data_IF_364249324590
#
_entry.id   IF_364249324590
#
_cell.length_a   1.000
_cell.length_b   1.000
_cell.length_c   1.000
_cell.angle_alpha   90.00
_cell.angle_beta   90.00
_cell.angle_gamma   90.00
#
_symmetry.space_group_name_H-M   'P 1'
#
loop_
_entity.id
_entity.type
_entity.pdbx_description
1 polymer ?
#
# COMPACT_ATOMS: atom_id res chain seq x y z
N UNK A 1 43.78 -25.80 -50.65
CA UNK A 1 43.00 -24.46 -49.90
C UNK A 1 42.25 -24.24 -49.38
N UNK A 2 41.85 -23.72 -47.72
CA UNK A 2 41.45 -23.89 -46.51
C UNK A 2 39.77 -24.50 -46.85
N UNK A 3 39.50 -25.31 -45.62
CA UNK A 3 38.07 -25.42 -45.55
C UNK A 3 37.94 -24.04 -44.09
N UNK A 4 36.38 -23.89 -44.62
CA UNK A 4 35.57 -22.89 -43.82
C UNK A 4 34.36 -23.39 -43.33
N UNK A 5 34.69 -23.76 -42.12
CA UNK A 5 33.92 -23.82 -41.10
C UNK A 5 33.47 -23.22 -40.51
N UNK A 6 32.11 -22.21 -41.70
CA UNK A 6 31.30 -21.34 -40.56
C UNK A 6 30.15 -21.55 -39.63
N UNK A 7 30.50 -21.57 -38.34
CA UNK A 7 29.96 -21.51 -36.71
C UNK A 7 28.41 -21.05 -37.24
N UNK A 8 27.48 -22.05 -37.29
CA UNK A 8 26.18 -21.91 -35.98
C UNK A 8 25.88 -20.90 -35.28
N UNK A 9 24.52 -19.72 -35.63
CA UNK A 9 24.47 -18.27 -34.78
C UNK A 9 23.05 -19.34 -34.19
N UNK A 10 23.46 -20.34 -33.60
CA UNK A 10 22.16 -21.13 -32.37
C UNK A 10 22.44 -20.40 -31.20
N UNK A 11 22.06 -18.76 -30.78
CA UNK A 11 22.37 -18.16 -29.63
C UNK A 11 21.36 -16.88 -29.30
N UNK A 12 19.99 -16.94 -29.89
CA UNK A 12 19.18 -16.13 -30.33
C UNK A 12 18.20 -16.20 -29.85
N UNK A 13 17.56 -17.16 -28.39
CA UNK A 13 16.63 -17.83 -28.33
C UNK A 13 16.64 -17.91 -26.20
N UNK A 14 17.50 -17.08 -26.10
CA UNK A 14 17.30 -17.62 -24.28
C UNK A 14 17.13 -16.53 -23.19
N UNK A 15 16.33 -15.18 -23.97
CA UNK A 15 15.68 -13.68 -22.84
C UNK A 15 14.46 -13.97 -23.07
N UNK A 16 13.47 -14.85 -23.92
CA UNK A 16 12.70 -15.20 -23.36
C UNK A 16 12.29 -15.53 -21.75
N UNK A 17 12.80 -14.68 -20.91
CA UNK A 17 12.28 -15.29 -19.60
C UNK A 17 10.61 -14.99 -19.47
N UNK A 18 10.46 -16.05 -18.84
CA UNK A 18 9.21 -16.05 -18.77
C UNK A 18 8.87 -14.40 -17.32
N UNK A 19 8.44 -13.28 -18.50
CA UNK A 19 7.95 -12.38 -17.09
C UNK A 19 6.17 -12.59 -16.69
N UNK A 20 6.61 -13.25 -15.56
CA UNK A 20 5.60 -13.92 -14.81
C UNK A 20 5.19 -12.09 -14.55
N UNK A 21 3.55 -11.82 -15.43
CA UNK A 21 3.37 -10.41 -14.98
C UNK A 21 3.03 -10.05 -13.65
N UNK A 22 3.73 -9.67 -13.18
CA UNK A 22 3.83 -8.87 -11.49
C UNK A 22 2.47 -8.73 -11.13
N UNK A 23 1.98 -8.72 -10.06
CA UNK A 23 0.51 -8.50 -9.66
C UNK A 23 0.33 -7.47 -8.96
N UNK A 24 1.84 -6.61 -8.32
CA UNK A 24 1.90 -5.52 -7.68
C UNK A 24 1.03 -4.37 -8.52
N UNK A 25 0.30 -3.85 -9.84
CA UNK A 25 -0.20 -2.77 -10.04
C UNK A 25 -1.85 -3.45 -9.44
N UNK A 26 -2.12 -4.80 -9.43
CA UNK A 26 -3.50 -5.39 -8.83
C UNK A 26 -3.51 -4.77 -7.36
N UNK A 27 -2.43 -5.13 -6.53
CA UNK A 27 -2.01 -5.30 -5.57
C UNK A 27 -2.20 -3.87 -4.77
N UNK A 28 -2.13 -2.92 -5.65
CA UNK A 28 -1.52 -1.29 -5.16
C UNK A 28 -3.03 -0.80 -5.87
N UNK A 29 -3.78 -1.37 -6.31
CA UNK A 29 -5.48 -0.81 -6.72
C UNK A 29 -6.29 -1.56 -5.58
N UNK A 30 -5.70 -2.52 -5.05
CA UNK A 30 -6.39 -2.82 -3.67
C UNK A 30 -6.15 -2.41 -2.76
N UNK A 31 -4.41 -2.06 -2.42
CA UNK A 31 -4.48 -1.16 -1.52
C UNK A 31 -5.03 0.09 -1.38
N UNK A 32 -5.52 0.62 -2.48
CA UNK A 32 -6.18 1.87 -3.01
C UNK A 32 -7.69 1.85 -2.58
N UNK A 33 -8.35 0.88 -2.89
CA UNK A 33 -9.60 0.77 -2.44
C UNK A 33 -10.12 0.98 -1.07
N UNK A 34 -8.73 -0.27 -0.50
CA UNK A 34 -8.52 -0.54 1.35
C UNK A 34 -8.69 0.72 2.10
N UNK A 35 -7.52 1.28 1.67
CA UNK A 35 -7.56 2.97 2.59
C UNK A 35 -8.17 3.85 2.15
N UNK A 36 -9.13 3.86 0.55
CA UNK A 36 -10.52 4.73 0.46
C UNK A 36 -11.48 4.39 1.48
N UNK A 37 -11.55 3.30 2.14
CA UNK A 37 -12.61 2.51 3.20
C UNK A 37 -12.45 3.03 4.54
N UNK A 38 -10.52 2.75 4.66
CA UNK A 38 -10.42 3.18 5.93
C UNK A 38 -10.42 4.60 6.51
N UNK A 39 -10.74 5.06 5.31
CA UNK A 39 -10.76 7.23 4.96
C UNK A 39 -11.67 7.20 5.35
N UNK A 40 -13.17 6.50 4.80
CA UNK A 40 -14.45 6.90 4.95
C UNK A 40 -14.54 6.42 6.59
N UNK A 41 -14.39 5.34 7.26
CA UNK A 41 -14.48 5.10 8.22
C UNK A 41 -13.76 6.20 9.35
N UNK A 42 -12.48 6.84 9.31
CA UNK A 42 -12.06 7.47 9.82
C UNK A 42 -12.77 8.94 9.88
N UNK A 43 -13.15 9.34 8.67
CA UNK A 43 -14.11 10.43 8.35
C UNK A 43 -15.76 10.74 9.12
N UNK A 44 -15.88 9.36 9.28
CA UNK A 44 -17.45 9.12 9.87
C UNK A 44 -17.15 10.01 11.34
N UNK A 45 -15.94 10.18 12.08
CA UNK A 45 -15.68 11.30 13.39
C UNK A 45 -14.67 12.58 12.72
N UNK A 46 -15.08 13.41 11.86
CA UNK A 46 -14.03 13.91 10.81
C UNK A 46 -13.77 14.87 12.39
N UNK A 47 -14.76 15.77 13.36
CA UNK A 47 -14.06 16.41 14.47
C UNK A 47 -12.63 16.11 15.28
N UNK A 48 -12.57 14.94 15.10
CA UNK A 48 -11.79 13.88 16.27
C UNK A 48 -10.49 14.52 15.49
N UNK A 49 -10.39 14.93 13.82
CA UNK A 49 -9.07 14.92 13.12
C UNK A 49 -9.02 16.21 12.70
N UNK A 50 -10.20 17.04 13.35
CA UNK A 50 -9.93 18.78 13.27
C UNK A 50 -10.23 18.72 12.23
N UNK A 51 -11.38 17.86 10.96
CA UNK A 51 -11.93 18.61 9.93
C UNK A 51 -13.48 19.20 10.60
N UNK A 52 -14.10 19.65 9.97
CA UNK A 52 -15.40 20.69 10.37
C UNK A 52 -16.63 19.33 9.59
N UNK A 53 -16.34 18.91 8.41
CA UNK A 53 -17.23 17.57 8.21
C UNK A 53 -16.80 16.60 6.98
N UNK A 54 -17.28 15.75 7.17
CA UNK A 54 -16.89 14.09 6.47
C UNK A 54 -16.13 14.34 5.36
N UNK A 55 -16.26 14.94 4.22
CA UNK A 55 -16.33 15.64 2.78
C UNK A 55 -14.75 16.01 3.37
N UNK A 56 -14.92 17.21 4.01
CA UNK A 56 -13.39 18.10 4.49
C UNK A 56 -12.26 17.13 4.86
N UNK A 57 -13.03 16.37 5.31
CA UNK A 57 -11.56 15.23 6.24
C UNK A 57 -11.57 14.13 4.79
N UNK A 58 -12.36 13.70 4.18
CA UNK A 58 -12.38 12.77 2.73
C UNK A 58 -11.31 13.70 1.79
N UNK A 59 -11.40 14.75 1.45
CA UNK A 59 -10.49 15.80 0.57
C UNK A 59 -9.43 15.41 1.49
N UNK A 60 -9.27 16.37 2.28
CA UNK A 60 -7.97 16.36 3.64
C UNK A 60 -6.96 15.04 3.86
N UNK A 61 -7.62 14.30 3.78
CA UNK A 61 -7.29 12.52 3.85
C UNK A 61 -6.41 12.13 2.85
N UNK A 62 -7.16 12.34 1.16
CA UNK A 62 -6.82 11.83 0.12
C UNK A 62 -7.58 10.42 -0.03
N UNK A 63 -6.67 9.93 -1.66
CA UNK A 63 -7.12 8.82 -2.00
C UNK A 63 -5.46 8.23 -2.59
N UNK A 64 -5.56 6.53 -2.63
CA UNK A 64 -4.42 6.47 -3.66
C UNK A 64 -4.91 6.03 -5.07
N UNK A 65 -5.16 7.16 -5.65
CA UNK A 65 -5.91 6.81 -7.48
C UNK A 65 -4.77 8.15 -8.32
N UNK A 66 -4.99 7.81 -9.65
CA UNK A 66 -4.22 8.56 -10.48
C UNK A 66 -2.70 8.82 -10.24
N UNK A 67 -1.77 10.06 -9.79
CA UNK A 67 -0.54 9.76 -9.52
C UNK A 67 -0.31 9.72 -8.39
N UNK A 68 -0.83 9.50 -7.04
CA UNK A 68 -0.45 8.84 -6.03
C UNK A 68 -0.08 7.09 -6.08
N UNK A 69 -1.01 6.50 -7.09
CA UNK A 69 -1.26 5.26 -7.64
C UNK A 69 0.42 5.13 -7.94
N UNK A 70 0.49 5.96 -9.51
CA UNK A 70 1.71 5.81 -10.18
C UNK A 70 2.60 6.08 -9.13
N UNK A 71 2.90 6.98 -8.24
CA UNK A 71 4.24 7.18 -7.65
C UNK A 71 4.39 5.79 -6.74
N UNK A 72 3.42 5.21 -6.24
CA UNK A 72 3.60 4.12 -5.62
C UNK A 72 4.39 2.92 -6.37
N UNK A 73 3.79 2.93 -7.58
CA UNK A 73 4.16 2.17 -8.80
C UNK A 73 5.80 2.18 -8.75
N UNK A 74 5.81 3.58 -9.06
CA UNK A 74 7.78 3.60 -9.26
C UNK A 74 8.21 3.60 -8.25
N UNK A 75 8.21 3.56 -6.72
CA UNK A 75 8.35 3.55 -5.42
C UNK A 75 8.68 2.03 -5.40
N UNK A 76 8.33 1.21 -6.16
CA UNK A 76 7.94 -0.39 -6.03
C UNK A 76 9.04 -0.70 -7.29
N UNK A 77 9.38 -0.25 -8.45
CA UNK A 77 10.24 -0.42 -9.32
C UNK A 77 11.14 -1.30 -8.74
N UNK A 78 11.40 -2.20 -9.50
CA UNK A 78 12.80 -3.27 -9.30
C UNK A 78 12.87 -4.18 -8.17
N UNK A 79 11.90 -3.83 -7.32
CA UNK A 79 11.99 -4.36 -5.59
C UNK A 79 10.93 -5.91 -5.75
N UNK A 80 11.71 -6.86 -5.65
CA UNK A 80 11.54 -8.19 -6.01
C UNK A 80 10.15 -8.69 -4.99
N UNK A 81 10.15 -8.35 -3.93
CA UNK A 81 9.02 -8.44 -2.67
C UNK A 81 8.00 -7.28 -2.79
N UNK A 82 7.82 -6.80 -3.50
CA UNK A 82 7.03 -5.67 -3.58
C UNK A 82 5.31 -6.55 -3.25
N UNK A 83 5.14 -8.04 -3.99
CA UNK A 83 4.10 -8.75 -3.86
C UNK A 83 4.01 -8.97 -2.26
N UNK A 84 5.04 -9.64 -1.88
CA UNK A 84 4.84 -10.39 -0.76
C UNK A 84 4.59 -8.95 0.32
N UNK A 85 5.05 -7.46 0.32
CA UNK A 85 4.56 -6.46 1.40
C UNK A 85 2.92 -6.52 0.91
N UNK A 86 2.79 -6.21 -0.22
CA UNK A 86 1.08 -5.77 -0.52
C UNK A 86 0.12 -6.81 0.20
N UNK A 87 0.76 -8.29 -0.40
CA UNK A 87 -0.30 -9.49 0.37
C UNK A 87 -0.29 -9.42 1.46
N UNK A 88 0.79 -8.87 2.39
CA UNK A 88 0.72 -8.76 4.02
C UNK A 88 -0.39 -7.33 4.56
N UNK A 89 0.36 -6.27 3.78
CA UNK A 89 -0.50 -4.92 4.30
C UNK A 89 -2.11 -4.99 4.20
N UNK A 90 -2.79 -5.57 3.04
CA UNK A 90 -4.05 -5.47 2.41
C UNK A 90 -4.59 -5.89 3.74
N UNK A 91 -4.85 -7.52 3.35
CA UNK A 91 -5.37 -8.32 4.60
C UNK A 91 -5.26 -7.19 6.03
N UNK A 92 -4.10 -6.70 6.67
CA UNK A 92 -4.07 -5.83 7.22
C UNK A 92 -4.97 -4.75 7.94
N UNK A 93 -5.07 -3.85 6.64
CA UNK A 93 -6.15 -2.43 6.02
C UNK A 93 -7.11 -2.77 6.15
N UNK A 94 -7.57 -4.53 5.62
CA UNK A 94 -9.06 -4.46 5.51
C UNK A 94 -9.31 -4.57 6.51
N UNK A 95 -8.71 -5.44 7.98
CA UNK A 95 -9.13 -5.31 9.47
C UNK A 95 -9.38 -4.26 10.09
N UNK A 96 -8.10 -3.63 9.46
CA UNK A 96 -8.16 -2.45 10.35
C UNK A 96 -9.62 -1.54 10.00
N UNK A 97 -9.57 -1.54 8.82
CA UNK A 97 -10.88 -1.26 8.62
C UNK A 97 -12.41 -1.63 9.01
N UNK A 98 -12.72 -2.90 9.21
CA UNK A 98 -13.49 -3.69 10.06
C UNK A 98 -13.48 -3.29 11.51
N UNK A 99 -12.42 -2.76 11.76
CA UNK A 99 -12.62 -2.29 13.74
C UNK A 99 -13.18 -0.86 13.63
N UNK A 100 -12.38 0.12 12.67
CA UNK A 100 -13.40 1.49 12.76
C UNK A 100 -14.84 1.77 12.09
N UNK A 101 -15.27 0.48 11.52
CA UNK A 101 -16.75 0.11 11.60
C UNK A 101 -17.83 -0.10 12.69
N UNK A 102 -17.12 -0.60 14.08
CA UNK A 102 -17.48 -0.95 15.21
C UNK A 102 -18.34 0.25 16.05
N UNK A 103 -19.46 0.04 16.65
CA UNK A 103 -19.98 1.00 16.91
C UNK A 103 -19.03 1.62 18.61
N UNK A 104 -17.95 1.56 18.66
CA UNK A 104 -16.70 2.10 19.78
C UNK A 104 -16.10 3.19 19.25
N UNK A 105 -15.83 3.05 17.60
CA UNK A 105 -14.50 3.82 17.51
C UNK A 105 -15.02 5.43 17.86
N UNK A 106 -16.07 5.86 17.08
CA UNK A 106 -16.19 7.34 17.48
C UNK A 106 -16.40 7.98 19.44
N UNK A 107 -16.03 6.60 20.26
CA UNK A 107 -16.40 7.09 21.63
C UNK A 107 -15.33 8.51 21.58
N UNK A 108 -16.60 9.29 22.69
CA UNK A 108 -16.14 10.74 23.27
C UNK A 108 -14.47 10.76 23.52
N UNK A 109 -14.46 9.67 24.25
CA UNK A 109 -12.84 9.44 24.73
C UNK A 109 -11.77 8.89 23.95
N UNK A 110 -12.08 8.33 22.61
CA UNK A 110 -11.10 8.67 21.58
C UNK A 110 -10.64 7.38 21.81
N UNK A 111 -11.04 6.26 22.92
CA UNK A 111 -10.22 4.91 23.06
C UNK A 111 -10.14 3.89 22.04
N UNK A 112 -11.54 3.58 21.33
CA UNK A 112 -11.67 2.93 20.66
C UNK A 112 -11.21 3.01 19.29
N UNK A 113 -10.79 4.20 18.56
CA UNK A 113 -9.73 4.51 17.82
C UNK A 113 -8.22 4.01 18.10
N UNK A 114 -7.93 4.64 19.46
CA UNK A 114 -6.46 3.94 19.84
C UNK A 114 -5.90 2.39 19.91
N UNK A 115 -7.24 1.71 20.15
CA UNK A 115 -7.40 0.20 19.77
C UNK A 115 -7.34 -0.23 18.61
N UNK A 116 -8.04 0.47 17.46
CA UNK A 116 -7.67 -0.04 16.45
C UNK A 116 -6.69 0.11 15.52
N UNK A 117 -6.24 1.19 16.31
CA UNK A 117 -4.50 1.87 15.19
C UNK A 117 -3.32 0.71 16.05
N UNK A 118 -3.99 0.28 17.43
CA UNK A 118 -2.39 -0.67 18.08
C UNK A 118 -2.78 -2.02 17.29
N UNK A 119 -3.90 -2.34 17.30
CA UNK A 119 -4.26 -3.67 16.87
C UNK A 119 -3.64 -3.75 15.07
N UNK A 120 -3.97 -2.80 14.03
CA UNK A 120 -3.05 -2.93 13.10
C UNK A 120 -1.58 -2.59 13.57
N UNK A 121 -0.96 -1.71 14.17
CA UNK A 121 0.31 -1.84 14.03
C UNK A 121 0.73 -2.52 14.40
N UNK A 122 0.79 -3.48 16.09
CA UNK A 122 1.08 -5.09 16.10
C UNK A 122 1.02 -6.34 14.90
N UNK A 123 0.03 -5.82 13.91
CA UNK A 123 0.04 -7.05 13.12
C UNK A 123 0.59 -6.52 11.76
N UNK A 124 0.87 -5.43 11.59
CA UNK A 124 2.15 -5.24 10.50
C UNK A 124 3.73 -5.30 10.98
N UNK A 125 3.67 -5.09 12.70
CA UNK A 125 5.09 -5.81 12.76
C UNK A 125 5.20 -7.05 13.27
N UNK A 126 4.41 -8.23 13.63
CA UNK A 126 4.04 -9.37 13.82
C UNK A 126 4.14 -9.92 12.43
N UNK A 127 3.19 -9.36 11.68
CA UNK A 127 2.80 -10.53 10.39
C UNK A 127 3.84 -9.88 9.22
N UNK A 128 3.88 -8.60 8.46
CA UNK A 128 4.82 -8.25 7.44
C UNK A 128 5.90 -7.70 7.17
N UNK A 129 6.42 -8.20 6.12
CA UNK A 129 8.14 -7.88 6.09
C UNK A 129 7.90 -6.67 5.70
N UNK A 130 8.90 -5.48 6.71
CA UNK A 130 9.65 -4.21 6.25
C UNK A 130 10.22 -4.09 5.20
N UNK A 131 9.69 -3.31 4.57
CA UNK A 131 10.56 -2.53 3.40
C UNK A 131 11.65 -1.98 3.66
N UNK A 132 12.99 -2.66 2.98
CA UNK A 132 14.04 -1.78 2.91
C UNK A 132 13.96 -0.43 2.84
N UNK A 133 14.95 0.82 3.85
CA UNK A 133 14.36 2.13 4.06
C UNK A 133 14.55 2.80 2.64
N UNK A 134 15.22 2.47 1.66
CA UNK A 134 15.45 3.11 0.56
C UNK A 134 13.77 3.05 -0.29
N UNK A 135 13.01 1.57 -0.70
CA UNK A 135 11.66 1.25 -0.83
C UNK A 135 10.67 2.07 0.14
N UNK A 136 10.74 1.76 1.69
CA UNK A 136 9.84 3.23 2.20
C UNK A 136 9.68 4.41 2.47
N UNK A 137 11.16 4.73 2.64
CA UNK A 137 10.73 6.37 1.99
C UNK A 137 10.76 6.52 0.88
N UNK A 138 10.62 6.12 -0.67
CA UNK A 138 9.77 6.47 -1.92
C UNK A 138 8.42 6.24 -1.53
N UNK A 139 7.80 4.96 -0.71
CA UNK A 139 6.59 4.55 -0.38
C UNK A 139 5.39 5.81 0.38
N UNK A 140 6.45 6.26 1.12
CA UNK A 140 5.54 7.07 2.41
C UNK A 140 5.31 8.07 1.62
N UNK A 141 6.41 8.84 0.90
CA UNK A 141 6.54 10.12 0.38
C UNK A 141 5.65 10.02 -0.88
N UNK A 142 5.00 9.88 -1.28
CA UNK A 142 3.73 9.05 -2.25
C UNK A 142 2.34 9.21 -1.37
N UNK A 143 2.74 9.06 -0.25
CA UNK A 143 0.82 8.97 0.61
C UNK A 143 0.48 10.75 0.59
N UNK A 144 -0.60 10.98 1.02
CA UNK A 144 -1.02 12.39 0.96
C UNK A 144 -0.60 12.39 2.35
N UNK A 145 -0.35 13.82 3.12
CA UNK A 145 0.12 14.06 4.59
C UNK A 145 -0.82 13.87 5.06
N UNK A 146 -0.77 12.90 5.73
CA UNK A 146 -2.27 12.04 6.48
C UNK A 146 -2.08 12.46 8.25
N UNK A 147 -3.07 12.30 9.03
CA UNK A 147 -2.98 12.25 10.72
C UNK A 147 -1.75 11.20 10.60
N UNK A 148 -0.74 11.15 11.76
CA UNK A 148 -0.28 9.88 12.65
C UNK A 148 -1.29 8.54 12.28
N UNK A 149 -2.64 8.45 12.79
CA UNK A 149 -3.54 7.68 12.59
C UNK A 149 -3.40 6.61 11.23
N UNK A 150 -2.86 7.38 10.07
CA UNK A 150 -2.81 6.64 9.19
C UNK A 150 -1.44 6.52 8.32
N UNK A 151 -0.49 6.97 9.27
CA UNK A 151 1.08 6.58 8.75
C UNK A 151 1.48 5.08 8.82
N UNK A 152 1.98 5.02 8.11
CA UNK A 152 2.13 2.99 7.96
C UNK A 152 3.66 2.93 8.81
#
# INVERSE_FOLDING_TARGET
>A
MLRARWCTPILLILALGCQESSRIPELVDEYGEIRRSVVLGLCTCPEAFGFADDDACEEGMGDVSGDTRDCILDAFEGYKDGEDYFECVNPVFDAYNGCLSGDSYCAEDGSGFATCIQERDDRLTELCPGLPTEVRSAFVSCLPDVPAAMAV
#
